data_IF_371769966290
#
_entry.id   IF_371769966290
#
_cell.length_a   1.000
_cell.length_b   1.000
_cell.length_c   1.000
_cell.angle_alpha   90.00
_cell.angle_beta   90.00
_cell.angle_gamma   90.00
#
_symmetry.space_group_name_H-M   'P 1'
#
loop_
_entity.id
_entity.type
_entity.pdbx_description
1 polymer ?
#
# COMPACT_ATOMS: atom_id res chain seq x y z
N UNK A 1 34.29 -64.99 -39.78
CA UNK A 1 33.77 -64.08 -40.16
C UNK A 1 33.03 -63.12 -38.81
N UNK A 2 33.09 -61.84 -38.91
CA UNK A 2 33.11 -60.81 -38.43
C UNK A 2 31.87 -60.65 -37.27
N UNK A 3 32.06 -59.81 -36.64
CA UNK A 3 31.10 -59.66 -35.96
C UNK A 3 30.32 -58.39 -35.99
N UNK A 4 28.84 -57.62 -35.16
CA UNK A 4 28.58 -56.17 -34.96
C UNK A 4 28.25 -56.44 -33.80
N UNK A 5 28.34 -55.88 -32.67
CA UNK A 5 27.44 -55.63 -31.77
C UNK A 5 26.99 -53.90 -31.92
N UNK A 6 26.03 -53.54 -30.96
CA UNK A 6 25.98 -52.75 -30.25
C UNK A 6 24.86 -51.87 -31.54
N UNK A 7 23.39 -51.44 -30.85
CA UNK A 7 23.25 -49.48 -30.77
C UNK A 7 21.77 -49.79 -29.66
N UNK A 8 21.88 -49.41 -28.62
CA UNK A 8 21.04 -49.57 -27.82
C UNK A 8 20.43 -47.84 -27.70
N UNK A 9 19.44 -47.89 -28.01
CA UNK A 9 19.12 -46.00 -28.09
C UNK A 9 18.97 -46.00 -27.08
N UNK A 10 19.60 -44.98 -25.83
CA UNK A 10 19.32 -43.98 -24.96
C UNK A 10 18.26 -43.14 -25.47
N UNK A 11 17.24 -43.29 -25.06
CA UNK A 11 16.06 -42.07 -25.04
C UNK A 11 16.38 -41.12 -24.08
N UNK A 12 17.19 -40.23 -23.85
CA UNK A 12 17.66 -39.05 -22.68
C UNK A 12 15.88 -38.45 -22.57
N UNK A 13 14.83 -38.54 -21.81
CA UNK A 13 14.04 -38.33 -21.41
C UNK A 13 14.26 -36.56 -20.65
N UNK A 14 14.68 -35.57 -21.28
CA UNK A 14 14.78 -33.89 -20.81
C UNK A 14 13.56 -34.22 -19.71
N UNK A 15 13.37 -34.36 -18.38
CA UNK A 15 12.47 -33.71 -17.67
C UNK A 15 12.70 -32.15 -17.13
N UNK A 16 11.54 -31.64 -18.40
CA UNK A 16 11.33 -30.32 -18.06
C UNK A 16 10.73 -29.77 -16.81
N UNK A 17 11.24 -29.76 -15.39
CA UNK A 17 10.78 -29.30 -13.95
C UNK A 17 9.83 -27.35 -14.53
N UNK A 18 8.95 -27.25 -15.36
CA UNK A 18 8.23 -26.05 -15.25
C UNK A 18 8.45 -25.98 -13.27
N UNK A 19 9.49 -24.53 -13.11
CA UNK A 19 9.21 -23.98 -11.98
C UNK A 19 8.53 -23.20 -11.99
N UNK A 20 6.90 -23.63 -11.39
CA UNK A 20 5.82 -22.86 -11.20
C UNK A 20 6.19 -21.38 -10.33
N UNK A 21 6.97 -20.34 -10.85
CA UNK A 21 6.66 -19.08 -10.22
C UNK A 21 5.67 -19.03 -9.11
N UNK A 22 5.95 -18.70 -7.96
CA UNK A 22 4.69 -18.08 -7.15
C UNK A 22 3.84 -16.75 -7.70
N UNK A 23 2.71 -16.72 -8.29
CA UNK A 23 2.34 -15.14 -8.78
C UNK A 23 2.31 -14.22 -7.33
N UNK A 24 3.28 -12.84 -7.56
CA UNK A 24 3.06 -12.43 -6.24
C UNK A 24 2.17 -11.71 -6.50
N UNK A 25 0.95 -11.57 -5.46
CA UNK A 25 -0.28 -11.30 -5.32
C UNK A 25 0.30 -9.99 -4.56
N UNK A 26 0.44 -8.83 -5.35
CA UNK A 26 0.14 -7.53 -4.36
C UNK A 26 -1.32 -7.37 -3.50
N UNK A 27 -0.80 -7.55 -1.95
CA UNK A 27 -2.23 -7.59 -1.29
C UNK A 27 -2.39 -5.96 -0.82
N UNK A 28 -3.88 -5.42 -0.86
CA UNK A 28 -4.74 -4.02 -0.54
C UNK A 28 -4.88 -4.10 0.64
N UNK A 29 -4.18 -3.07 1.50
CA UNK A 29 -5.07 -2.24 2.71
C UNK A 29 -5.20 -1.08 2.23
N UNK A 30 -6.31 -1.02 3.14
CA UNK A 30 -7.49 0.60 3.10
C UNK A 30 -7.09 1.25 4.35
N UNK A 31 -6.66 2.51 4.39
CA UNK A 31 -6.68 2.98 6.18
C UNK A 31 -7.56 4.34 5.96
N UNK A 32 -8.00 4.75 6.75
CA UNK A 32 -9.05 5.81 7.12
C UNK A 32 -8.26 6.98 7.88
N UNK A 33 -8.77 8.11 7.91
CA UNK A 33 -8.92 9.53 8.90
C UNK A 33 -9.82 9.79 8.99
N UNK A 34 -10.05 10.81 9.48
CA UNK A 34 -11.18 11.95 9.77
C UNK A 34 -11.11 12.93 10.68
N UNK A 35 -11.25 13.77 10.46
CA UNK A 35 -11.19 15.10 11.59
C UNK A 35 -12.44 15.94 11.42
N UNK A 36 -12.85 16.33 12.58
CA UNK A 36 -14.19 17.53 12.93
C UNK A 36 -13.61 18.01 13.76
N UNK A 37 -13.38 19.10 13.65
CA UNK A 37 -13.12 20.43 14.35
C UNK A 37 -14.49 21.17 14.93
N UNK A 38 -14.54 21.70 16.19
CA UNK A 38 -15.47 23.28 16.59
C UNK A 38 -14.87 24.17 17.03
N UNK A 39 -14.44 24.92 15.93
CA UNK A 39 -14.17 26.85 16.60
C UNK A 39 -15.09 27.26 17.90
N UNK A 40 -16.66 26.90 17.81
CA UNK A 40 -16.69 27.47 18.89
C UNK A 40 -16.75 27.12 20.12
N UNK A 41 -16.29 25.84 19.96
CA UNK A 41 -15.99 25.42 21.52
C UNK A 41 -14.70 24.65 21.32
N UNK A 42 -14.12 25.09 20.58
CA UNK A 42 -12.40 24.82 20.76
C UNK A 42 -12.57 23.39 20.59
N UNK A 43 -13.35 22.32 20.28
CA UNK A 43 -12.79 21.04 20.47
C UNK A 43 -12.56 20.28 18.90
N UNK A 44 -11.42 19.03 18.88
CA UNK A 44 -11.34 18.61 17.77
C UNK A 44 -11.24 17.25 17.94
N UNK A 45 -12.18 16.53 16.76
CA UNK A 45 -12.32 14.86 17.34
C UNK A 45 -11.14 14.34 15.77
N UNK A 46 -10.62 13.20 16.26
CA UNK A 46 -9.69 12.59 15.27
C UNK A 46 -10.08 11.25 15.51
N UNK A 47 -10.43 10.11 14.65
CA UNK A 47 -10.31 9.01 14.75
C UNK A 47 -9.77 8.51 12.74
N UNK A 48 -10.18 6.95 13.07
CA UNK A 48 -9.62 6.23 11.37
C UNK A 48 -9.17 5.25 11.98
N UNK A 49 -9.05 4.57 10.67
CA UNK A 49 -8.20 3.22 10.17
C UNK A 49 -6.64 2.93 9.91
N UNK A 50 -5.86 2.68 10.91
CA UNK A 50 -4.54 2.63 10.55
C UNK A 50 -4.20 2.26 9.61
N UNK A 51 -3.40 2.55 8.78
CA UNK A 51 -2.51 1.80 8.06
C UNK A 51 -1.30 1.17 8.27
N UNK A 52 -1.69 -0.21 8.48
CA UNK A 52 -0.09 -1.20 8.71
C UNK A 52 0.08 -2.23 7.42
N UNK A 53 1.30 -1.99 7.19
CA UNK A 53 1.85 -2.22 6.03
C UNK A 53 2.68 -3.36 6.59
N UNK A 54 2.95 -4.50 6.25
CA UNK A 54 4.16 -5.78 6.32
C UNK A 54 5.35 -6.06 6.31
N UNK A 55 4.94 -5.22 4.67
CA UNK A 55 6.44 -4.60 3.76
C UNK A 55 6.15 -3.68 3.30
N UNK A 56 7.15 -3.05 2.20
CA UNK A 56 7.02 -1.82 1.90
C UNK A 56 5.77 -1.93 0.57
N UNK A 57 5.38 -0.66 0.34
CA UNK A 57 4.10 -0.70 -0.48
C UNK A 57 3.83 0.61 -0.91
N UNK A 58 3.01 0.92 -1.72
CA UNK A 58 3.13 1.97 -2.89
C UNK A 58 1.28 2.39 -2.81
N UNK A 59 0.83 3.79 -2.58
CA UNK A 59 -0.31 4.35 -2.39
C UNK A 59 -0.99 4.72 -4.35
N UNK A 60 -1.86 3.36 -4.49
CA UNK A 60 -2.59 2.86 -5.48
C UNK A 60 -4.39 4.16 -5.72
N UNK A 61 -4.46 4.26 -4.39
CA UNK A 61 -6.00 4.98 -4.80
C UNK A 61 -6.41 5.99 -3.25
N UNK A 62 -6.01 7.41 -3.33
CA UNK A 62 -6.72 7.92 -2.22
C UNK A 62 -8.19 8.37 -2.76
N UNK A 63 -9.23 8.62 -1.88
CA UNK A 63 -11.05 8.65 -2.05
C UNK A 63 -11.24 9.77 -0.99
N UNK A 64 -12.39 10.21 -0.96
CA UNK A 64 -12.97 11.14 0.11
C UNK A 64 -12.59 12.59 0.21
N UNK A 65 -13.74 13.57 1.03
CA UNK A 65 -13.71 14.87 0.58
C UNK A 65 -12.72 15.70 1.57
N UNK A 66 -11.34 15.57 1.45
CA UNK A 66 -10.57 15.99 2.22
C UNK A 66 -9.72 17.47 1.41
N UNK A 67 -8.97 18.39 2.08
CA UNK A 67 -8.11 19.64 1.37
C UNK A 67 -6.85 19.15 1.49
N UNK A 68 -7.04 17.88 2.00
CA UNK A 68 -5.27 17.25 2.30
C UNK A 68 -4.68 16.98 3.33
N UNK A 69 -4.11 15.71 3.48
CA UNK A 69 -3.71 15.14 4.37
C UNK A 69 -2.39 14.82 4.76
N UNK A 70 -1.75 14.49 5.91
CA UNK A 70 -0.42 13.77 5.81
C UNK A 70 -0.08 12.07 6.94
N UNK A 71 0.63 11.86 6.33
CA UNK A 71 0.78 10.06 6.51
C UNK A 71 2.10 10.81 8.09
N UNK A 72 1.09 9.74 8.86
CA UNK A 72 1.95 9.80 10.38
C UNK A 72 2.47 8.44 10.77
N UNK A 73 3.96 8.55 10.99
CA UNK A 73 4.23 7.13 11.09
C UNK A 73 4.11 6.93 12.79
N UNK A 74 4.25 5.92 13.64
CA UNK A 74 4.23 5.68 15.19
C UNK A 74 5.06 6.90 15.92
N UNK A 75 6.19 7.07 15.35
CA UNK A 75 6.70 8.20 16.34
C UNK A 75 6.46 9.52 16.37
N UNK A 76 5.19 9.77 15.41
CA UNK A 76 4.61 10.97 15.13
C UNK A 76 5.33 11.56 14.32
N UNK A 77 5.88 11.54 13.37
CA UNK A 77 6.83 12.27 12.14
C UNK A 77 5.97 11.86 11.38
N UNK A 78 5.82 13.49 10.46
CA UNK A 78 5.24 13.11 8.82
C UNK A 78 6.09 12.69 7.94
N UNK A 79 5.82 11.85 7.70
CA UNK A 79 6.04 11.12 6.40
C UNK A 79 5.91 11.60 5.02
N UNK A 80 4.53 12.08 5.41
CA UNK A 80 4.02 12.50 3.67
C UNK A 80 3.17 13.34 3.88
N UNK A 81 3.24 14.98 3.30
CA UNK A 81 2.55 15.93 3.52
C UNK A 81 1.82 15.92 1.62
N UNK A 82 0.00 16.17 1.86
CA UNK A 82 -0.47 16.33 0.92
C UNK A 82 -1.43 17.31 0.74
N UNK A 83 -1.09 18.39 -0.23
CA UNK A 83 -2.21 19.06 0.03
C UNK A 83 -3.05 19.02 -1.32
N UNK A 84 -2.70 18.17 -1.87
CA UNK A 84 -3.48 18.06 -2.98
C UNK A 84 -3.69 15.84 -2.64
N UNK A 85 -4.88 15.33 -2.57
CA UNK A 85 -5.22 13.96 -2.19
C UNK A 85 -4.43 13.06 -3.45
N UNK A 86 -4.55 13.43 -4.80
CA UNK A 86 -4.56 12.78 -5.70
C UNK A 86 -2.80 12.77 -5.80
N UNK A 87 -1.91 13.61 -5.19
CA UNK A 87 -0.43 13.47 -5.65
C UNK A 87 0.04 12.58 -4.29
N UNK A 88 -0.63 12.08 -3.77
CA UNK A 88 -0.10 11.00 -3.01
C UNK A 88 -0.40 9.50 -3.72
N UNK A 89 -0.59 9.47 -4.92
CA UNK A 89 -0.74 8.58 -5.44
C UNK A 89 0.54 8.08 -6.36
N UNK A 90 0.76 6.93 -6.25
CA UNK A 90 2.73 6.52 -6.35
C UNK A 90 3.32 6.85 -5.78
N UNK A 91 2.89 7.75 -4.23
CA UNK A 91 4.10 7.52 -3.05
C UNK A 91 4.20 6.34 -2.50
N UNK A 92 5.86 6.00 -2.24
CA UNK A 92 6.04 4.69 -1.67
C UNK A 92 6.77 4.65 0.25
N UNK A 93 6.04 3.51 0.62
CA UNK A 93 5.90 3.43 2.76
C UNK A 93 6.89 2.24 2.61
N UNK A 94 8.20 2.57 3.36
CA UNK A 94 8.08 1.40 3.84
C UNK A 94 7.49 0.76 4.24
N UNK A 95 7.36 -0.45 4.78
CA UNK A 95 6.87 -1.30 6.32
C UNK A 95 6.57 -0.73 7.57
N UNK A 96 5.54 -0.49 8.08
CA UNK A 96 5.28 0.19 8.72
C UNK A 96 3.93 0.38 9.29
N UNK A 97 3.68 1.69 10.25
CA UNK A 97 2.20 1.97 10.72
C UNK A 97 2.55 3.48 11.01
N UNK A 98 1.04 3.77 9.98
CA UNK A 98 0.98 4.80 9.82
C UNK A 98 -0.38 5.66 10.18
N UNK A 99 -0.38 6.79 10.85
CA UNK A 99 -2.48 7.13 10.62
C UNK A 99 -2.20 8.25 9.60
N UNK A 100 -3.60 8.27 8.90
CA UNK A 100 -3.98 9.53 7.77
C UNK A 100 -4.55 10.64 9.01
N UNK A 101 -4.46 11.66 8.42
CA UNK A 101 -4.09 12.55 9.34
C UNK A 101 -4.75 14.36 8.41
N UNK A 102 -6.25 14.06 7.87
CA UNK A 102 -6.94 15.01 7.39
C UNK A 102 -6.19 16.71 7.87
N UNK A 103 -6.03 17.42 6.75
CA UNK A 103 -5.66 18.54 7.32
C UNK A 103 -7.39 19.16 7.29
N UNK A 104 -7.62 20.28 7.94
CA UNK A 104 -9.04 20.64 8.11
C UNK A 104 -8.27 21.92 7.24
N UNK A 105 -9.86 22.99 6.78
CA UNK A 105 -9.80 24.03 6.00
C UNK A 105 -10.41 24.84 6.81
N UNK A 106 -10.43 25.93 6.96
CA UNK A 106 -11.24 27.36 7.41
C UNK A 106 -12.72 27.11 7.43
N UNK A 107 -13.92 26.68 6.13
CA UNK A 107 -14.79 26.62 5.69
C UNK A 107 -15.40 25.34 6.34
N UNK A 108 -15.05 24.50 5.70
CA UNK A 108 -15.20 22.68 6.24
C UNK A 108 -14.42 22.01 7.39
N UNK A 109 -15.05 22.27 8.43
CA UNK A 109 -14.68 21.71 9.58
C UNK A 109 -15.11 20.08 9.72
N UNK A 110 -14.79 19.35 8.71
CA UNK A 110 -15.39 18.14 8.63
C UNK A 110 -14.12 17.36 7.22
N UNK A 111 -13.67 16.75 7.38
CA UNK A 111 -12.42 16.05 6.17
C UNK A 111 -12.72 14.71 6.71
N UNK A 112 -12.51 13.51 5.37
CA UNK A 112 -12.55 12.72 5.18
C UNK A 112 -11.25 12.29 4.69
N UNK A 113 -10.63 11.22 4.40
CA UNK A 113 -9.99 10.77 3.56
C UNK A 113 -9.47 9.15 3.63
N UNK A 114 -9.54 8.35 2.44
CA UNK A 114 -9.53 7.09 2.50
C UNK A 114 -8.19 6.56 1.74
N UNK A 115 -6.97 5.78 1.84
CA UNK A 115 -5.72 5.52 1.22
C UNK A 115 -5.51 4.37 1.13
N UNK A 116 -5.37 3.46 -0.15
CA UNK A 116 -5.38 2.24 -0.50
C UNK A 116 -4.02 2.52 -0.80
N UNK A 117 -3.32 1.39 0.04
CA UNK A 117 -1.89 1.07 -0.67
C UNK A 117 -1.88 -0.65 -1.01
N UNK A 118 -1.01 -0.50 -2.23
CA UNK A 118 -0.36 -2.35 -2.81
C UNK A 118 0.65 -2.63 -1.76
N UNK A 119 0.92 -3.87 -1.50
CA UNK A 119 2.16 -3.95 -1.06
C UNK A 119 2.33 -5.84 -0.86
#
# INVERSE_FOLDING_TARGET
>A
MRGAGGLVFASSLLATILFAAPLAHAERVTATGTRVENDTFGTANIWGRSLDLPEAGKIVRVMGGTYGFQLVNKQGDVVGDFLFPDDAVGFELPAGSYALRPLICRIHRHHHVEVTVEY
#
